data_IF_078695668469
#
_entry.id   IF_078695668469
#
_cell.length_a   1.000
_cell.length_b   1.000
_cell.length_c   1.000
_cell.angle_alpha   90.00
_cell.angle_beta   90.00
_cell.angle_gamma   90.00
#
_symmetry.space_group_name_H-M   'P 1'
#
loop_
_entity.id
_entity.type
_entity.pdbx_description
1 polymer ?
#
# COMPACT_ATOMS: atom_id res chain seq x y z
N UNK A 1 6.15 -13.56 9.33
CA UNK A 1 6.34 -13.04 8.09
C UNK A 1 6.94 -14.20 7.15
N UNK A 2 6.11 -15.07 6.04
CA UNK A 2 6.87 -15.64 5.23
C UNK A 2 6.38 -15.09 3.83
N UNK A 3 7.77 -15.51 2.73
CA UNK A 3 7.50 -15.17 1.60
C UNK A 3 8.09 -16.29 0.98
N UNK A 4 7.95 -16.10 -0.69
CA UNK A 4 8.65 -17.27 -1.61
C UNK A 4 9.01 -16.70 -2.96
N UNK A 5 10.07 -17.11 -3.55
CA UNK A 5 10.80 -16.39 -4.78
C UNK A 5 9.61 -16.27 -5.83
N UNK A 6 9.77 -15.15 -6.59
CA UNK A 6 8.58 -14.76 -7.30
C UNK A 6 7.78 -13.46 -6.78
N UNK A 7 8.12 -13.91 -5.01
CA UNK A 7 6.97 -12.99 -4.65
C UNK A 7 7.79 -11.22 -4.37
N UNK A 8 6.76 -9.89 -4.34
CA UNK A 8 7.15 -8.99 -4.21
C UNK A 8 7.11 -8.53 -2.81
N UNK A 9 8.55 -7.60 -2.40
CA UNK A 9 8.46 -7.51 -1.54
C UNK A 9 8.44 -5.63 -1.26
N UNK A 10 7.39 -5.24 -0.38
CA UNK A 10 7.03 -3.86 -0.67
C UNK A 10 7.65 -3.37 1.16
N UNK A 11 8.91 -2.62 1.00
CA UNK A 11 9.09 -1.87 2.39
C UNK A 11 8.92 -0.34 2.12
N UNK A 12 7.59 -0.26 3.19
CA UNK A 12 7.31 1.44 3.70
C UNK A 12 8.46 2.05 4.17
N UNK A 13 8.52 3.06 3.95
CA UNK A 13 9.37 4.20 4.36
C UNK A 13 9.82 3.76 5.99
N UNK A 14 10.74 3.46 6.36
CA UNK A 14 11.00 3.52 8.10
C UNK A 14 10.85 5.01 8.67
N UNK A 15 10.95 6.10 7.80
CA UNK A 15 10.46 7.42 8.37
C UNK A 15 9.64 8.41 7.00
N UNK A 16 9.16 9.19 8.09
CA UNK A 16 8.83 9.82 6.24
C UNK A 16 8.87 10.86 5.74
N UNK A 17 10.28 10.78 5.24
CA UNK A 17 11.18 10.93 4.12
C UNK A 17 11.79 10.05 3.23
N UNK A 18 11.12 8.69 3.69
CA UNK A 18 11.86 7.93 2.83
C UNK A 18 11.52 7.05 1.62
N UNK A 19 11.66 7.10 0.57
CA UNK A 19 11.04 6.15 -0.41
C UNK A 19 10.56 4.82 0.04
N UNK A 20 9.01 4.24 -0.67
CA UNK A 20 8.84 3.61 -0.26
C UNK A 20 9.40 2.73 -1.65
N UNK A 21 10.25 1.25 -1.40
CA UNK A 21 10.67 1.13 -1.77
C UNK A 21 10.01 -1.31 -2.27
N UNK A 22 10.03 -1.35 -3.20
CA UNK A 22 9.31 -2.31 -4.10
C UNK A 22 10.35 -3.05 -4.59
N UNK A 23 10.02 -4.61 -4.27
CA UNK A 23 11.72 -5.65 -4.95
C UNK A 23 10.60 -6.59 -5.15
N UNK A 24 10.95 -7.70 -6.60
CA UNK A 24 10.57 -8.95 -6.54
C UNK A 24 11.93 -9.85 -5.75
N UNK A 25 11.31 -10.87 -4.77
CA UNK A 25 11.90 -11.77 -4.05
C UNK A 25 12.92 -13.06 -4.90
N UNK A 26 13.99 -12.90 -5.50
CA UNK A 26 14.79 -13.95 -6.23
C UNK A 26 15.21 -15.21 -5.30
N UNK A 27 15.57 -14.87 -3.89
CA UNK A 27 15.44 -16.55 -3.28
C UNK A 27 14.89 -16.04 -1.77
N UNK A 28 14.52 -16.92 -1.47
CA UNK A 28 14.59 -16.91 0.13
C UNK A 28 15.20 -18.10 1.03
N UNK A 29 16.36 -17.16 2.29
CA UNK A 29 17.20 -18.04 2.73
C UNK A 29 17.24 -18.22 3.84
N UNK A 30 16.41 -17.79 4.36
CA UNK A 30 15.37 -18.09 5.52
C UNK A 30 14.79 -19.75 5.74
N UNK A 31 14.71 -20.26 6.87
CA UNK A 31 14.11 -21.83 6.86
C UNK A 31 12.53 -21.34 6.93
N UNK A 32 11.44 -22.29 5.98
CA UNK A 32 10.07 -22.11 6.02
C UNK A 32 9.70 -21.18 5.48
N UNK A 33 10.49 -20.24 4.31
CA UNK A 33 10.01 -18.97 3.94
C UNK A 33 10.47 -17.73 4.66
N UNK A 34 10.97 -17.93 5.89
CA UNK A 34 11.02 -16.58 6.64
C UNK A 34 12.34 -15.96 6.10
N UNK A 35 12.81 -14.43 6.49
CA UNK A 35 14.10 -13.94 6.01
C UNK A 35 15.14 -14.32 6.40
N UNK A 36 16.38 -14.26 5.90
CA UNK A 36 16.38 -13.26 5.11
C UNK A 36 16.20 -13.42 3.39
N UNK A 37 15.28 -12.60 2.68
CA UNK A 37 15.03 -12.55 1.17
C UNK A 37 16.53 -11.97 0.36
N UNK A 38 16.39 -12.53 -1.14
CA UNK A 38 17.05 -11.62 -2.10
C UNK A 38 16.78 -10.89 -2.29
N UNK A 39 16.37 -9.99 -2.50
CA UNK A 39 15.63 -9.06 -3.23
C UNK A 39 16.14 -7.91 -4.42
N UNK A 40 15.64 -7.98 -5.80
CA UNK A 40 15.97 -7.48 -7.19
C UNK A 40 14.91 -6.07 -6.89
N UNK A 41 15.94 -4.65 -6.93
CA UNK A 41 14.61 -3.43 -6.49
C UNK A 41 14.53 -3.38 -7.89
N UNK A 42 13.33 -2.77 -8.01
CA UNK A 42 12.76 -1.50 -9.15
C UNK A 42 13.63 -0.74 -9.32
N UNK A 43 14.78 -0.58 -8.76
CA UNK A 43 15.41 0.74 -9.45
C UNK A 43 16.77 -0.11 -9.83
N UNK A 44 17.02 -1.74 -9.61
CA UNK A 44 17.76 -2.61 -10.72
C UNK A 44 18.79 -3.20 -9.82
N UNK A 45 19.05 -2.40 -8.35
CA UNK A 45 19.60 -3.02 -7.29
C UNK A 45 19.28 -4.06 -6.98
N UNK A 46 20.64 -5.62 -6.29
CA UNK A 46 20.08 -6.42 -5.72
C UNK A 46 20.90 -6.39 -4.00
N UNK A 47 19.60 -6.38 -3.42
CA UNK A 47 20.14 -6.74 -2.09
C UNK A 47 19.76 -8.02 -0.93
N UNK A 48 20.22 -8.27 0.14
CA UNK A 48 19.84 -9.26 0.77
C UNK A 48 18.71 -8.36 1.72
N UNK A 49 17.55 -8.74 2.02
CA UNK A 49 16.58 -7.93 2.90
C UNK A 49 16.49 -8.37 4.07
N UNK A 50 16.40 -7.90 5.29
CA UNK A 50 16.04 -8.14 6.65
C UNK A 50 14.53 -7.56 7.16
N UNK A 51 14.12 -7.93 6.49
CA UNK A 51 12.61 -7.11 6.36
C UNK A 51 11.97 -6.58 8.10
N UNK A 52 11.34 -5.77 8.88
CA UNK A 52 10.76 -4.97 9.64
C UNK A 52 9.71 -6.17 9.93
N UNK A 53 8.64 -5.64 10.92
CA UNK A 53 7.39 -5.49 10.94
C UNK A 53 6.31 -5.57 10.01
N UNK A 54 6.96 -4.19 9.50
CA UNK A 54 6.00 -3.31 8.27
C UNK A 54 6.18 -3.69 7.03
N UNK A 55 6.83 -4.86 6.64
CA UNK A 55 7.03 -5.53 5.39
C UNK A 55 5.63 -6.07 5.24
N UNK A 56 5.72 -6.17 3.58
CA UNK A 56 4.34 -6.84 2.88
C UNK A 56 5.03 -7.67 1.89
N UNK A 57 4.98 -9.00 1.98
CA UNK A 57 4.69 -10.05 0.96
C UNK A 57 4.14 -10.22 -0.10
N UNK A 58 3.94 -10.02 -1.27
CA UNK A 58 2.88 -10.56 -1.75
C UNK A 58 3.25 -11.56 -3.55
N UNK A 59 2.48 -12.17 -3.02
CA UNK A 59 2.49 -13.51 -4.19
C UNK A 59 2.45 -13.05 -4.94
N UNK A 60 3.01 -13.07 -6.51
CA UNK A 60 2.72 -13.06 -7.86
C UNK A 60 1.63 -13.25 -7.93
N UNK A 61 0.48 -12.64 -8.97
CA UNK A 61 -1.14 -12.91 -9.29
C UNK A 61 -0.45 -14.13 -9.98
N UNK A 62 -0.89 -15.25 -8.87
CA UNK A 62 -1.11 -16.69 -10.00
C UNK A 62 -2.52 -16.99 -10.47
N UNK A 63 -2.72 -16.62 -11.34
CA UNK A 63 -4.35 -17.23 -12.07
C UNK A 63 -4.86 -18.47 -11.44
N UNK A 64 -5.92 -18.38 -11.13
CA UNK A 64 -6.54 -20.04 -10.22
C UNK A 64 -7.65 -20.54 -11.50
N UNK A 65 -7.30 -20.89 -12.22
CA UNK A 65 -8.62 -22.03 -12.50
C UNK A 65 -8.73 -22.88 -11.12
N UNK A 66 -9.85 -23.47 -11.24
CA UNK A 66 -10.53 -24.54 -11.50
C UNK A 66 -11.55 -24.91 -10.87
N UNK A 67 -12.89 -24.77 -11.53
CA UNK A 67 -13.77 -26.37 -11.42
C UNK A 67 -14.88 -26.17 -10.43
N UNK A 68 -16.01 -25.60 -10.04
CA UNK A 68 -17.46 -26.87 -10.33
C UNK A 68 -18.21 -27.39 -9.16
N UNK A 69 -19.51 -27.26 -8.53
CA UNK A 69 -20.54 -27.27 -7.78
C UNK A 69 -21.92 -26.63 -7.99
N UNK A 70 -22.68 -27.06 -7.96
CA UNK A 70 -24.16 -26.84 -8.37
C UNK A 70 -24.81 -26.16 -6.95
N UNK A 71 -25.37 -24.97 -6.76
CA UNK A 71 -26.32 -24.25 -6.84
C UNK A 71 -26.48 -23.11 -7.46
N UNK A 72 -27.64 -22.40 -7.55
CA UNK A 72 -27.87 -21.30 -8.13
C UNK A 72 -27.17 -20.20 -7.99
N UNK A 73 -26.39 -19.72 -8.58
CA UNK A 73 -25.18 -19.13 -7.69
C UNK A 73 -25.30 -17.49 -7.93
N UNK A 74 -25.76 -16.56 -7.14
CA UNK A 74 -24.61 -15.60 -6.96
C UNK A 74 -23.12 -15.31 -7.29
N UNK A 75 -22.54 -15.68 -8.41
CA UNK A 75 -21.47 -15.83 -8.92
C UNK A 75 -20.44 -15.01 -7.68
N UNK A 76 -19.87 -15.90 -7.00
CA UNK A 76 -19.20 -14.97 -5.88
C UNK A 76 -18.39 -13.64 -6.82
N UNK A 77 -18.11 -12.73 -7.01
CA UNK A 77 -17.36 -12.03 -7.86
C UNK A 77 -16.22 -11.45 -7.13
N UNK A 78 -15.29 -12.62 -7.40
CA UNK A 78 -14.25 -12.68 -7.61
C UNK A 78 -12.92 -11.21 -7.54
N UNK A 79 -12.72 -10.51 -7.13
CA UNK A 79 -12.45 -9.22 -7.44
C UNK A 79 -11.34 -9.67 -8.14
N UNK A 80 -11.29 -9.21 -9.63
CA UNK A 80 -10.41 -9.13 -10.77
C UNK A 80 -9.64 -8.09 -10.91
N UNK A 81 -9.43 -7.22 -9.97
CA UNK A 81 -8.18 -6.74 -9.15
C UNK A 81 -8.35 -6.87 -7.62
N UNK A 82 -7.65 -6.69 -6.96
CA UNK A 82 -7.02 -6.44 -5.83
C UNK A 82 -5.75 -5.71 -5.22
N UNK A 83 -6.42 -4.34 -4.87
CA UNK A 83 -5.53 -3.38 -4.36
C UNK A 83 -5.19 -3.04 -2.17
N UNK A 84 -4.10 -3.01 -1.86
CA UNK A 84 -4.33 -2.92 -0.59
C UNK A 84 -3.92 -1.56 0.46
N UNK A 85 -4.16 -0.93 0.89
CA UNK A 85 -3.68 0.01 1.41
C UNK A 85 -3.13 -0.22 3.02
N UNK A 86 -1.98 0.05 3.01
CA UNK A 86 -0.97 -0.08 4.53
C UNK A 86 -0.99 1.44 5.34
N UNK A 87 -1.50 1.60 6.20
CA UNK A 87 -1.12 2.97 7.52
C UNK A 87 -0.19 2.48 8.39
N UNK A 88 0.40 3.53 8.02
CA UNK A 88 1.37 3.61 9.46
C UNK A 88 1.04 4.95 10.36
N UNK A 89 1.10 5.25 11.18
CA UNK A 89 0.88 5.68 12.58
C UNK A 89 2.26 6.17 12.90
N UNK A 90 2.45 7.79 13.18
CA UNK A 90 3.60 8.09 13.93
C UNK A 90 3.37 9.34 15.08
N UNK A 91 3.79 9.19 16.10
CA UNK A 91 3.26 10.11 17.18
C UNK A 91 4.52 10.59 17.40
N UNK A 92 4.60 12.20 17.81
CA UNK A 92 5.75 12.93 18.09
C UNK A 92 5.23 13.46 19.00
N UNK A 93 4.93 13.85 20.64
CA UNK A 93 4.48 14.74 21.30
C UNK A 93 2.65 15.46 21.27
N UNK A 94 2.94 16.36 20.85
CA UNK A 94 1.62 16.42 20.44
C UNK A 94 0.87 16.81 19.21
N UNK A 95 2.00 16.21 18.06
CA UNK A 95 1.81 16.04 16.61
C UNK A 95 1.57 14.07 16.54
N UNK A 96 0.82 14.42 15.70
CA UNK A 96 0.35 12.81 15.21
C UNK A 96 0.35 12.79 13.37
N UNK A 97 1.41 11.87 12.40
CA UNK A 97 1.31 11.75 11.53
C UNK A 97 0.92 10.00 11.19
N UNK A 98 0.13 10.62 10.03
CA UNK A 98 -0.24 9.10 9.14
C UNK A 98 0.13 9.06 7.85
N UNK A 99 0.78 7.84 7.66
CA UNK A 99 1.21 7.79 6.36
C UNK A 99 0.39 6.14 5.69
N UNK A 100 -0.67 7.05 4.23
CA UNK A 100 -0.94 5.82 3.67
C UNK A 100 0.00 5.42 2.49
N UNK A 101 -0.47 4.13 2.16
CA UNK A 101 0.44 3.59 0.80
C UNK A 101 -0.90 2.79 0.05
N UNK A 102 -0.97 3.30 -1.01
CA UNK A 102 -1.99 2.25 -1.60
C UNK A 102 -0.89 1.25 -2.84
N UNK A 103 -1.13 0.12 -2.92
CA UNK A 103 -0.38 -0.47 -3.71
C UNK A 103 -1.63 -1.18 -4.71
N UNK A 104 -1.30 -0.64 -5.99
CA UNK A 104 -2.51 -1.07 -7.00
C UNK A 104 -1.86 -2.51 -7.91
N UNK A 105 -0.68 -2.79 -7.80
CA UNK A 105 0.01 -3.74 -8.58
C UNK A 105 1.57 -3.66 -8.76
N UNK A 106 2.29 -4.40 -9.46
CA UNK A 106 3.50 -4.04 -9.63
C UNK A 106 3.85 -2.98 -10.06
N UNK A 107 5.13 -1.77 -9.60
CA UNK A 107 5.35 -0.40 -9.65
C UNK A 107 4.19 0.31 -9.57
N UNK A 108 3.42 0.03 -9.37
CA UNK A 108 1.83 1.06 -9.22
C UNK A 108 1.59 1.27 -7.76
N UNK A 109 1.86 2.37 -7.02
CA UNK A 109 1.82 2.49 -5.41
C UNK A 109 1.52 4.66 -5.26
N UNK A 110 1.03 4.50 -4.79
CA UNK A 110 0.30 5.91 -3.85
C UNK A 110 0.42 5.96 -2.70
N UNK A 111 1.64 7.12 -2.46
CA UNK A 111 1.99 7.18 -1.07
C UNK A 111 1.77 8.94 -0.79
N UNK A 112 1.00 8.71 0.18
CA UNK A 112 -0.14 9.94 0.71
C UNK A 112 0.19 10.20 2.39
N UNK A 113 0.12 11.45 2.86
CA UNK A 113 0.39 11.63 4.31
C UNK A 113 -0.96 12.75 4.99
N UNK A 114 -1.38 12.46 5.93
CA UNK A 114 -1.97 13.05 6.97
C UNK A 114 -1.82 13.38 8.33
N UNK A 115 -1.89 14.77 8.67
CA UNK A 115 -1.37 15.28 9.76
C UNK A 115 -2.41 15.61 10.78
N UNK A 116 -2.39 15.45 12.60
CA UNK A 116 -3.05 15.89 13.56
C UNK A 116 -2.60 16.65 14.34
N UNK A 117 -2.48 17.41 15.02
CA UNK A 117 -1.81 17.94 16.17
C UNK A 117 -3.12 18.40 17.18
N UNK A 118 -2.64 18.10 18.42
CA UNK A 118 -3.28 17.84 19.67
C UNK A 118 -3.25 19.01 20.34
N UNK A 119 -4.16 20.04 20.90
CA UNK A 119 -4.26 21.38 21.80
C UNK A 119 -3.50 21.17 22.90
N UNK A 120 -3.05 22.40 23.38
CA UNK A 120 -2.76 21.71 25.06
C UNK A 120 -3.43 21.44 26.18
N UNK A 121 -4.48 22.00 25.38
CA UNK A 121 -6.17 22.43 26.58
C UNK A 121 -6.72 20.93 26.20
N UNK A 122 -6.14 20.37 25.66
CA UNK A 122 -6.84 18.71 25.34
C UNK A 122 -6.31 17.40 25.97
N UNK A 123 -7.19 16.51 26.13
CA UNK A 123 -6.63 15.14 27.40
C UNK A 123 -5.64 14.61 26.54
N UNK A 124 -4.50 14.34 26.67
CA UNK A 124 -3.52 13.66 25.80
C UNK A 124 -4.13 12.28 25.87
N UNK A 125 -4.45 11.64 26.57
CA UNK A 125 -4.95 9.93 26.71
C UNK A 125 -6.16 9.69 25.36
N UNK A 126 -6.62 10.56 24.80
CA UNK A 126 -7.47 10.31 23.47
C UNK A 126 -7.39 9.99 22.07
N UNK A 127 -7.28 9.21 21.78
CA UNK A 127 -6.56 8.39 20.34
C UNK A 127 -7.53 9.42 18.72
N UNK A 128 -7.79 10.70 19.00
CA UNK A 128 -8.25 11.57 18.23
C UNK A 128 -7.57 11.75 17.38
N UNK A 129 -6.32 12.07 17.74
CA UNK A 129 -4.96 12.35 16.77
C UNK A 129 -5.22 11.25 15.97
N UNK A 130 -4.42 10.13 15.90
CA UNK A 130 -4.56 8.83 14.75
C UNK A 130 -5.82 9.09 14.20
N UNK A 131 -7.46 9.24 14.44
CA UNK A 131 -8.26 9.05 13.30
C UNK A 131 -7.68 10.03 12.45
N UNK A 132 -8.00 11.48 13.05
CA UNK A 132 -7.53 12.55 12.15
C UNK A 132 -6.75 12.52 10.97
N UNK A 133 -5.47 12.01 11.56
CA UNK A 133 -4.39 12.28 10.58
C UNK A 133 -4.56 11.15 9.43
N UNK A 134 -5.28 9.76 9.82
CA UNK A 134 -5.62 8.50 8.95
C UNK A 134 -6.60 9.13 8.16
N UNK A 135 -7.75 9.93 8.49
CA UNK A 135 -8.76 10.36 7.64
C UNK A 135 -8.09 10.91 6.63
N UNK A 136 -7.18 12.17 7.19
CA UNK A 136 -6.84 12.97 6.19
C UNK A 136 -5.62 12.62 5.17
N UNK A 137 -5.10 11.70 5.77
CA UNK A 137 -4.50 10.94 4.85
C UNK A 137 -5.04 9.95 3.51
N UNK A 138 -6.22 9.48 3.56
CA UNK A 138 -7.32 8.22 2.95
C UNK A 138 -7.92 9.14 2.06
N UNK A 139 -8.04 10.74 2.80
CA UNK A 139 -8.86 11.82 1.74
C UNK A 139 -7.93 12.17 0.51
N UNK A 140 -6.84 12.66 1.09
CA UNK A 140 -5.44 13.16 0.01
C UNK A 140 -5.27 11.98 -1.00
N UNK A 141 -4.99 10.92 -0.06
CA UNK A 141 -5.02 9.47 -1.14
C UNK A 141 -6.51 9.22 -2.50
N UNK A 142 -7.59 9.39 -1.44
CA UNK A 142 -8.93 9.80 -2.85
C UNK A 142 -9.01 10.52 -4.21
N UNK A 143 -8.51 11.52 -3.52
CA UNK A 143 -8.37 13.18 -4.16
C UNK A 143 -7.36 12.76 -5.04
N UNK A 144 -6.07 12.21 -4.94
CA UNK A 144 -4.80 12.06 -6.05
C UNK A 144 -5.43 11.09 -6.64
N UNK A 145 -6.24 9.92 -6.48
CA UNK A 145 -6.54 8.79 -7.32
C UNK A 145 -7.45 9.42 -8.36
N UNK A 146 -8.39 10.16 -8.22
CA UNK A 146 -9.11 10.89 -9.10
C UNK A 146 -8.73 11.91 -9.59
N UNK A 147 -7.78 12.63 -9.08
CA UNK A 147 -7.41 13.71 -10.47
C UNK A 147 -5.79 12.41 -11.44
N UNK A 148 -5.58 11.97 -10.62
CA UNK A 148 -4.75 10.63 -12.36
C UNK A 148 -5.42 9.82 -12.70
N UNK A 149 -6.49 9.69 -12.38
CA UNK A 149 -7.94 9.32 -13.34
C UNK A 149 -8.20 10.18 -14.29
N UNK A 150 -8.04 11.95 -13.95
CA UNK A 150 -8.54 12.42 -14.49
C UNK A 150 -7.87 12.75 -15.72
N UNK A 151 -5.99 12.84 -15.62
CA UNK A 151 -5.10 12.86 -16.44
C UNK A 151 -5.13 11.87 -17.08
N UNK A 152 -5.39 10.33 -16.50
CA UNK A 152 -5.10 9.34 -17.40
C UNK A 152 -6.64 9.35 -19.19
N UNK A 153 -7.28 9.75 -18.29
CA UNK A 153 -8.94 9.93 -19.25
C UNK A 153 -8.32 11.29 -20.35
N UNK A 154 -8.06 11.92 -19.80
CA UNK A 154 -7.05 13.38 -20.78
C UNK A 154 -6.12 12.68 -21.98
N UNK A 155 -5.19 12.48 -21.68
CA UNK A 155 -4.35 11.68 -22.19
C UNK A 155 -4.70 10.54 -23.30
N UNK A 156 -5.44 10.02 -22.70
CA UNK A 156 -6.37 8.77 -23.97
C UNK A 156 -7.32 9.46 -24.85
N UNK A 157 -8.00 10.03 -24.26
CA UNK A 157 -8.92 10.95 -25.45
C UNK A 157 -8.67 12.36 -25.93
N UNK A 158 -7.26 12.94 -25.89
CA UNK A 158 -7.35 14.55 -25.97
C UNK A 158 -8.49 15.57 -25.29
N UNK A 159 -8.94 15.43 -24.34
CA UNK A 159 -10.31 16.31 -24.21
C UNK A 159 -10.28 16.52 -22.56
N UNK A 160 -9.93 17.36 -22.03
CA UNK A 160 -10.59 17.98 -20.31
C UNK A 160 -11.44 16.93 -20.01
N UNK A 161 -11.08 16.53 -18.55
CA UNK A 161 -11.62 15.23 -18.00
C UNK A 161 -11.93 15.71 -16.40
N UNK A 162 -13.55 15.69 -15.94
CA UNK A 162 -13.40 15.82 -14.47
C UNK A 162 -14.26 14.51 -14.14
N UNK A 163 -13.64 13.90 -13.18
CA UNK A 163 -14.09 13.04 -12.26
C UNK A 163 -14.95 13.29 -10.92
N UNK A 164 -16.28 13.38 -10.59
CA UNK A 164 -16.59 13.58 -9.61
C UNK A 164 -16.60 12.96 -8.37
N UNK A 165 -15.83 13.16 -7.67
CA UNK A 165 -16.36 12.54 -5.75
C UNK A 165 -17.21 11.95 -5.26
N UNK A 166 -17.40 10.88 -5.14
CA UNK A 166 -19.36 10.62 -4.66
C UNK A 166 -19.52 11.01 -2.94
#
# INVERSE_FOLDING_TARGET
MQGHKGDRLVLAANRTEGAVRDGEILEVRGANGAPPYLVRWSDGHEALVFPGPDAIVHAPDEDLHHRGGTGAPVEPRTPVKQWRVQISVYEQGDDTEASAVLLAGPGDHFATHGHSHRSAEDDPATTIGDEVAVARALRHLADTLLATAETQIEHATGKDAFVRPV
#
